data_IF_421639924269
#
_entry.id   IF_421639924269
#
_cell.length_a   1.000
_cell.length_b   1.000
_cell.length_c   1.000
_cell.angle_alpha   90.00
_cell.angle_beta   90.00
_cell.angle_gamma   90.00
#
_symmetry.space_group_name_H-M   'P 1'
#
loop_
_entity.id
_entity.type
_entity.pdbx_description
1 polymer ?
#
# COMPACT_ATOMS: atom_id res chain seq x y z
N UNK A 1 5.30 -23.05 9.63
CA UNK A 1 6.06 -23.16 8.71
C UNK A 1 5.94 -24.21 7.95
N UNK A 2 6.40 -24.05 6.12
CA UNK A 2 7.06 -25.55 5.73
C UNK A 2 7.93 -25.80 5.91
N UNK A 3 8.82 -27.04 4.92
CA UNK A 3 10.07 -26.64 4.59
C UNK A 3 10.26 -26.23 3.01
N UNK A 4 8.54 -25.86 2.25
CA UNK A 4 8.52 -24.82 1.03
C UNK A 4 8.77 -23.75 1.23
N UNK A 5 10.06 -23.49 0.79
CA UNK A 5 10.19 -22.39 0.70
C UNK A 5 9.63 -21.19 -0.68
N UNK A 6 8.98 -21.64 -1.32
CA UNK A 6 7.86 -21.30 -2.61
C UNK A 6 6.76 -20.62 -1.63
N UNK A 7 6.47 -21.72 -1.17
CA UNK A 7 5.14 -21.49 0.19
C UNK A 7 5.49 -20.53 1.13
N UNK A 8 6.63 -20.39 1.67
CA UNK A 8 7.13 -19.56 3.05
C UNK A 8 6.92 -18.28 2.36
N UNK A 9 7.73 -18.27 1.06
CA UNK A 9 8.02 -16.59 0.26
C UNK A 9 6.63 -16.37 0.39
N UNK A 10 5.87 -17.07 -0.55
CA UNK A 10 4.33 -16.52 -0.77
C UNK A 10 3.83 -15.83 0.34
N UNK A 11 3.63 -16.90 1.10
CA UNK A 11 3.08 -16.41 2.31
C UNK A 11 3.46 -15.17 3.43
N UNK A 12 5.16 -15.24 3.03
CA UNK A 12 5.70 -13.30 3.44
C UNK A 12 4.96 -12.45 3.06
N UNK A 13 5.02 -12.68 1.61
CA UNK A 13 4.71 -11.74 0.81
C UNK A 13 2.79 -11.50 0.91
N UNK A 14 2.35 -12.35 1.35
CA UNK A 14 0.96 -11.99 1.63
C UNK A 14 0.47 -11.21 2.91
N UNK A 15 1.45 -11.83 4.11
CA UNK A 15 1.52 -11.04 5.46
C UNK A 15 1.52 -9.37 5.19
N UNK A 16 2.66 -8.88 4.17
CA UNK A 16 2.95 -7.44 3.99
C UNK A 16 1.68 -6.91 2.45
N UNK A 17 1.64 -7.13 2.14
CA UNK A 17 0.19 -7.30 1.46
C UNK A 17 -0.96 -6.71 2.49
N UNK A 18 -1.43 -7.28 3.50
CA UNK A 18 -2.64 -7.22 4.37
C UNK A 18 -2.30 -6.15 4.88
N UNK A 19 -0.77 -6.23 5.64
CA UNK A 19 -0.11 -4.81 6.06
C UNK A 19 -0.20 -3.76 6.18
N UNK A 20 0.46 -3.60 4.22
CA UNK A 20 0.30 -2.40 3.64
C UNK A 20 -1.45 -2.13 3.19
N UNK A 21 -2.35 -2.78 2.65
CA UNK A 21 -3.37 -2.85 2.69
C UNK A 21 -3.95 -2.10 4.12
N UNK A 22 -4.01 -2.52 5.01
CA UNK A 22 -4.25 -2.07 6.19
C UNK A 22 -3.65 -0.56 6.45
N UNK A 23 -2.44 -0.42 6.25
CA UNK A 23 -1.91 1.42 6.46
C UNK A 23 -1.98 1.86 5.39
N UNK A 24 -2.34 1.53 4.26
CA UNK A 24 -2.59 3.08 2.81
C UNK A 24 -3.86 2.87 3.18
N UNK A 25 -4.69 1.97 3.85
CA UNK A 25 -6.17 2.92 3.35
C UNK A 25 -6.79 3.60 4.09
N UNK A 26 -7.93 4.06 4.44
CA UNK A 26 -7.97 5.36 4.77
C UNK A 26 -8.93 5.24 5.74
N UNK A 27 -9.28 5.71 6.90
CA UNK A 27 -9.79 5.56 8.53
C UNK A 27 -8.28 5.28 9.45
N UNK A 28 -9.23 4.26 10.27
CA UNK A 28 -8.21 4.43 11.47
C UNK A 28 -7.93 2.54 11.45
N UNK A 29 -6.24 2.51 11.15
CA UNK A 29 -6.30 1.00 11.46
C UNK A 29 -6.41 0.60 12.91
N UNK A 30 -6.53 -0.92 12.44
CA UNK A 30 -6.25 -1.54 13.94
C UNK A 30 -5.79 -2.91 13.85
N UNK A 31 -4.41 -3.17 14.35
CA UNK A 31 -3.42 -4.29 14.12
C UNK A 31 -3.75 -4.90 15.49
N UNK A 32 -3.75 -6.45 15.39
CA UNK A 32 -3.87 -7.34 16.08
C UNK A 32 -2.33 -7.73 16.62
N UNK A 33 -2.24 -7.35 17.98
CA UNK A 33 -0.73 -7.75 18.84
C UNK A 33 0.35 -9.26 18.71
N UNK A 34 0.81 -8.28 17.99
CA UNK A 34 2.03 -9.86 17.58
C UNK A 34 2.01 -10.22 16.42
N UNK A 35 1.06 -10.02 15.70
CA UNK A 35 0.50 -10.04 13.86
C UNK A 35 2.35 -9.76 13.30
N UNK A 36 2.67 -8.37 13.57
CA UNK A 36 4.22 -7.93 13.28
C UNK A 36 4.99 -8.78 13.40
N UNK A 37 4.85 -9.79 14.78
CA UNK A 37 5.91 -10.86 15.01
C UNK A 37 5.61 -12.21 14.23
N UNK A 38 4.80 -12.00 13.27
CA UNK A 38 4.48 -13.44 12.80
C UNK A 38 3.88 -14.29 13.83
N UNK A 39 3.34 -14.02 14.78
CA UNK A 39 2.63 -15.02 15.76
C UNK A 39 1.60 -15.66 15.23
N UNK A 40 1.48 -16.79 15.53
CA UNK A 40 0.61 -18.07 15.21
C UNK A 40 0.04 -18.68 16.16
N UNK A 41 -0.99 -19.21 16.36
CA UNK A 41 -2.10 -20.30 16.92
C UNK A 41 -2.16 -21.30 16.31
N UNK A 42 -1.49 -21.72 15.69
CA UNK A 42 -1.05 -23.14 14.92
C UNK A 42 -2.39 -23.80 14.31
N UNK A 43 -2.92 -22.63 13.75
CA UNK A 43 -4.02 -22.77 12.98
C UNK A 43 -5.63 -22.86 13.99
N UNK A 44 -5.77 -22.42 15.24
CA UNK A 44 -6.84 -22.20 16.34
C UNK A 44 -7.44 -20.80 15.74
N UNK A 45 -8.04 -20.56 15.17
CA UNK A 45 -9.24 -19.59 15.14
C UNK A 45 -9.89 -19.12 16.40
N UNK A 46 -9.95 -19.57 17.04
CA UNK A 46 -10.54 -19.46 18.44
C UNK A 46 -10.12 -19.70 19.75
N UNK A 47 -9.00 -18.91 20.16
CA UNK A 47 -8.00 -19.49 21.18
C UNK A 47 -8.52 -18.94 22.91
N UNK A 48 -9.94 -18.44 22.76
CA UNK A 48 -10.07 -17.95 24.16
C UNK A 48 -10.28 -18.89 25.45
N UNK A 49 -9.87 -19.95 25.39
CA UNK A 49 -9.74 -20.67 26.77
C UNK A 49 -8.30 -21.41 26.65
N UNK A 50 -7.30 -21.31 25.57
CA UNK A 50 -5.95 -21.24 25.68
C UNK A 50 -5.39 -20.41 26.56
N UNK A 51 -4.60 -20.66 27.70
CA UNK A 51 -3.77 -20.12 28.81
C UNK A 51 -2.51 -20.32 28.98
N UNK A 52 -1.65 -20.89 27.28
CA UNK A 52 -0.16 -20.99 27.03
C UNK A 52 0.14 -20.81 25.62
N UNK A 53 1.35 -21.16 25.34
CA UNK A 53 1.94 -21.19 24.25
C UNK A 53 1.61 -20.79 23.01
N UNK A 54 0.46 -21.05 22.87
CA UNK A 54 -0.60 -21.49 21.49
C UNK A 54 -1.08 -19.66 21.40
N UNK A 55 -1.10 -19.25 22.33
CA UNK A 55 -1.79 -17.59 23.01
C UNK A 55 -0.95 -16.94 23.16
N UNK A 56 0.08 -17.20 23.48
CA UNK A 56 1.18 -16.40 23.64
C UNK A 56 2.14 -15.75 22.91
N UNK A 57 2.30 -13.98 23.40
CA UNK A 57 3.64 -13.76 22.31
C UNK A 57 4.85 -14.44 22.23
N UNK A 58 5.45 -15.11 21.40
CA UNK A 58 6.53 -15.78 20.97
C UNK A 58 7.82 -14.81 20.94
N UNK A 59 8.46 -14.13 22.07
CA UNK A 59 9.91 -12.80 21.70
C UNK A 59 10.90 -13.73 20.92
N UNK A 60 10.90 -14.81 21.46
CA UNK A 60 11.82 -15.46 21.12
C UNK A 60 11.99 -16.16 19.52
N UNK A 61 10.86 -16.50 18.65
CA UNK A 61 10.94 -16.53 17.54
C UNK A 61 10.36 -15.42 16.70
N UNK A 62 9.96 -14.17 17.69
CA UNK A 62 9.68 -13.13 16.60
C UNK A 62 10.14 -12.74 15.01
N UNK A 63 9.17 -12.74 13.72
CA UNK A 63 10.43 -12.49 12.89
C UNK A 63 10.20 -11.08 13.08
N UNK A 64 11.74 -10.39 12.87
CA UNK A 64 12.41 -9.11 13.01
C UNK A 64 12.30 -8.40 11.74
N UNK A 65 12.07 -9.07 10.56
CA UNK A 65 11.80 -8.56 9.05
C UNK A 65 10.81 -8.21 9.21
N UNK A 66 9.51 -8.78 9.26
CA UNK A 66 8.40 -8.07 9.11
C UNK A 66 8.38 -7.15 10.22
N UNK A 67 8.30 -7.12 11.45
CA UNK A 67 8.70 -6.26 12.45
C UNK A 67 9.03 -4.68 12.42
N UNK A 68 10.56 -4.82 11.70
CA UNK A 68 10.57 -3.43 11.00
C UNK A 68 10.16 -3.12 9.52
N UNK A 69 9.74 -4.57 8.50
CA UNK A 69 8.70 -4.04 7.54
C UNK A 69 7.35 -3.16 7.89
N UNK A 70 6.84 -3.79 9.17
CA UNK A 70 5.76 -2.84 9.92
C UNK A 70 6.11 -1.82 10.97
N UNK A 71 7.23 -1.80 10.99
CA UNK A 71 7.69 -0.06 11.54
C UNK A 71 7.39 0.79 10.69
N UNK A 72 7.83 0.54 9.57
CA UNK A 72 8.42 1.30 8.11
C UNK A 72 6.98 1.76 7.54
N UNK A 73 5.71 1.00 7.64
CA UNK A 73 4.63 1.30 7.28
C UNK A 73 3.99 1.98 8.40
N UNK A 74 3.92 1.82 9.24
CA UNK A 74 3.45 2.72 10.57
C UNK A 74 4.34 4.47 10.25
N UNK A 75 5.12 4.02 10.11
CA UNK A 75 5.99 5.80 10.17
C UNK A 75 5.52 6.34 8.64
N UNK A 76 5.53 5.45 7.68
CA UNK A 76 5.00 6.19 6.57
C UNK A 76 3.93 6.40 6.31
N UNK A 77 2.82 6.00 6.74
CA UNK A 77 1.44 6.47 7.30
C UNK A 77 1.25 7.59 8.28
N UNK A 78 2.14 7.70 9.62
CA UNK A 78 2.54 8.89 10.56
C UNK A 78 2.92 9.75 9.61
N UNK A 79 4.25 9.75 8.70
CA UNK A 79 4.51 10.75 7.83
C UNK A 79 3.46 11.79 6.77
N UNK A 80 2.73 10.74 6.55
CA UNK A 80 1.75 11.39 4.96
C UNK A 80 0.08 11.29 5.64
N UNK A 81 -0.33 12.86 6.07
CA UNK A 81 -1.23 12.69 6.20
C UNK A 81 -2.23 12.31 4.98
N UNK A 82 -1.94 12.17 3.77
CA UNK A 82 -2.99 11.40 2.66
C UNK A 82 -3.68 10.22 2.84
N UNK A 83 -2.66 9.72 3.73
CA UNK A 83 -3.40 8.43 4.01
C UNK A 83 -4.31 8.21 5.71
N UNK A 84 -4.54 9.63 6.30
CA UNK A 84 -5.11 9.72 7.35
C UNK A 84 -5.86 10.89 7.18
N UNK A 85 -7.16 11.05 6.24
CA UNK A 85 -8.10 12.12 5.99
C UNK A 85 -8.99 11.98 6.77
N UNK A 86 -9.49 12.97 7.19
CA UNK A 86 -10.58 13.76 8.03
C UNK A 86 -12.01 13.61 6.62
N UNK A 87 -11.60 13.69 5.76
CA UNK A 87 -12.73 13.84 4.97
C UNK A 87 -12.35 12.79 3.26
N UNK A 88 -13.59 12.57 2.85
CA UNK A 88 -13.42 11.39 1.79
C UNK A 88 -12.77 11.83 0.52
N UNK A 89 -12.28 11.31 -0.12
CA UNK A 89 -12.34 11.62 -1.82
C UNK A 89 -13.54 11.80 -2.21
N UNK A 90 -13.83 13.06 -3.23
CA UNK A 90 -14.66 13.10 -4.20
C UNK A 90 -14.30 12.89 -5.88
N UNK A 91 -13.00 12.17 -5.98
CA UNK A 91 -12.56 11.61 -7.73
C UNK A 91 -13.29 13.30 -8.60
N UNK A 92 -12.75 14.48 -7.91
CA UNK A 92 -13.15 15.45 -8.96
C UNK A 92 -11.97 16.40 -8.28
N UNK A 93 -11.55 17.33 -9.33
CA UNK A 93 -10.41 18.24 -9.04
C UNK A 93 -11.52 19.47 -8.01
N UNK A 94 -10.17 19.88 -7.18
CA UNK A 94 -10.30 20.86 -5.54
C UNK A 94 -10.89 21.97 -6.24
N UNK A 95 -9.88 22.56 -7.59
CA UNK A 95 -9.78 23.76 -8.21
C UNK A 95 -10.09 23.74 -9.57
N UNK A 96 -10.33 24.79 -10.35
CA UNK A 96 -10.18 24.79 -11.89
C UNK A 96 -8.98 24.83 -12.34
N UNK A 97 -8.16 23.47 -13.07
CA UNK A 97 -7.05 23.77 -13.69
C UNK A 97 -6.16 22.20 -12.88
N UNK A 98 -7.02 21.65 -11.73
CA UNK A 98 -6.27 21.12 -10.86
C UNK A 98 -6.65 19.64 -11.26
N UNK A 99 -5.86 18.52 -10.95
CA UNK A 99 -6.78 16.92 -11.11
C UNK A 99 -7.31 16.87 -9.77
N UNK A 100 -7.71 15.70 -9.94
CA UNK A 100 -8.74 14.76 -8.77
C UNK A 100 -7.95 14.71 -8.20
N UNK A 101 -8.82 14.25 -6.52
CA UNK A 101 -8.25 13.52 -5.35
C UNK A 101 -7.91 12.69 -5.24
N UNK A 102 -8.70 11.49 -6.56
CA UNK A 102 -8.09 10.14 -6.62
C UNK A 102 -8.37 10.13 -7.76
N UNK A 103 -7.24 9.02 -8.62
CA UNK A 103 -7.97 8.32 -9.89
C UNK A 103 -7.93 6.89 -9.55
N UNK A 104 -8.25 6.11 -10.48
CA UNK A 104 -8.50 4.95 -10.64
C UNK A 104 -8.08 4.01 -12.14
N UNK A 105 -6.86 3.32 -12.21
CA UNK A 105 -6.32 3.19 -13.31
C UNK A 105 -6.45 1.40 -13.78
N UNK A 106 -6.84 1.05 -14.81
CA UNK A 106 -6.56 -0.35 -15.34
C UNK A 106 -4.40 -0.23 -15.62
N UNK A 107 -4.27 -1.49 -15.59
CA UNK A 107 -2.72 -2.18 -16.34
C UNK A 107 -1.88 -0.91 -17.66
N UNK A 108 -3.00 -0.93 -18.18
CA UNK A 108 -3.18 -0.12 -19.56
C UNK A 108 -2.83 1.70 -19.74
N UNK A 109 -2.57 1.71 -18.20
CA UNK A 109 -2.79 3.38 -17.93
C UNK A 109 -3.89 4.08 -18.12
N UNK A 110 -4.68 3.62 -18.89
CA UNK A 110 -6.55 4.19 -19.12
C UNK A 110 -7.11 4.08 -17.61
N UNK A 111 -7.93 5.10 -17.80
CA UNK A 111 -8.99 5.15 -16.09
C UNK A 111 -9.69 4.30 -16.43
N UNK A 112 -10.51 3.59 -15.05
CA UNK A 112 -10.86 2.52 -14.38
C UNK A 112 -12.76 2.95 -15.19
N UNK A 113 -13.22 2.74 -15.76
CA UNK A 113 -14.62 3.40 -16.33
C UNK A 113 -15.95 2.36 -15.04
N UNK A 114 -16.85 2.89 -15.12
CA UNK A 114 -18.50 1.97 -14.19
C UNK A 114 -18.05 0.26 -14.20
N UNK A 115 -17.68 -0.08 -16.41
CA UNK A 115 -18.14 -1.40 -16.77
C UNK A 115 -17.25 -1.63 -15.79
N UNK A 116 -15.50 -1.39 -16.09
CA UNK A 116 -14.69 -2.21 -15.58
C UNK A 116 -14.64 -2.59 -14.01
N UNK A 117 -15.18 -2.24 -13.24
CA UNK A 117 -15.76 -2.73 -11.48
C UNK A 117 -16.61 -3.96 -11.64
N UNK A 118 -17.38 -4.20 -12.97
CA UNK A 118 -18.73 -5.03 -12.74
C UNK A 118 -18.07 -6.31 -13.47
N UNK A 119 -16.55 -6.17 -14.13
CA UNK A 119 -16.48 -7.77 -14.46
C UNK A 119 -15.87 -8.23 -13.21
N UNK A 120 -16.18 -9.53 -12.90
CA UNK A 120 -16.04 -10.57 -11.73
C UNK A 120 -14.53 -11.09 -11.87
N UNK A 121 -13.46 -10.52 -12.92
CA UNK A 121 -12.00 -10.78 -12.55
C UNK A 121 -10.99 -9.79 -12.73
N UNK A 122 -11.78 -8.51 -12.56
CA UNK A 122 -10.48 -7.54 -11.68
C UNK A 122 -10.24 -7.83 -10.80
N UNK A 123 -8.51 -8.54 -11.18
CA UNK A 123 -7.56 -8.72 -9.41
C UNK A 123 -6.81 -7.98 -9.49
N UNK A 124 -6.46 -6.77 -10.79
CA UNK A 124 -5.01 -5.74 -10.40
C UNK A 124 -5.86 -4.49 -11.06
N UNK A 125 -5.86 -3.59 -10.68
CA UNK A 125 -5.20 -2.14 -10.41
C UNK A 125 -4.70 -1.07 -9.74
N UNK A 126 -4.04 -0.05 -10.21
CA UNK A 126 -3.83 1.07 -10.02
C UNK A 126 -4.77 2.49 -9.26
N UNK A 127 -3.98 2.72 -8.27
CA UNK A 127 -4.73 4.06 -7.52
C UNK A 127 -3.99 4.87 -7.42
N UNK A 128 -4.00 6.20 -7.85
CA UNK A 128 -3.77 7.53 -7.47
C UNK A 128 -4.12 8.20 -6.91
N UNK A 129 -3.43 8.51 -5.35
CA UNK A 129 -3.97 9.89 -4.62
C UNK A 129 -2.88 10.69 -4.61
N UNK A 130 -3.86 12.79 -4.48
CA UNK A 130 -3.12 13.36 -4.93
C UNK A 130 -2.94 13.93 -3.68
N UNK A 131 -1.69 14.71 -3.51
CA UNK A 131 -1.77 15.10 -2.07
C UNK A 131 -1.59 16.29 -1.92
N UNK A 132 -2.02 17.05 -3.08
CA UNK A 132 -2.47 18.55 -3.10
C UNK A 132 -4.04 18.50 -3.11
N UNK A 133 -4.83 17.79 -3.29
CA UNK A 133 -6.39 17.53 -3.71
C UNK A 133 -6.69 17.00 -1.59
N UNK A 134 -6.33 17.25 -1.13
CA UNK A 134 -6.65 17.67 0.67
C UNK A 134 -7.67 18.54 0.97
N UNK A 135 -8.17 18.46 1.63
CA UNK A 135 -9.59 19.95 2.25
C UNK A 135 -9.09 19.79 3.57
N UNK A 136 -7.88 19.12 3.81
CA UNK A 136 -7.25 19.44 5.64
C UNK A 136 -7.03 20.17 5.78
N UNK A 137 -7.00 21.06 6.99
CA UNK A 137 -6.35 22.19 7.77
C UNK A 137 -5.20 22.06 9.19
N UNK A 138 -4.36 22.66 9.17
CA UNK A 138 -3.66 22.19 10.07
C UNK A 138 -4.66 23.12 12.01
N UNK A 139 -4.03 22.61 12.75
CA UNK A 139 -4.85 23.82 13.78
C UNK A 139 -4.96 25.39 13.70
N UNK A 140 -4.31 25.59 12.61
CA UNK A 140 -4.01 27.19 12.73
C UNK A 140 -4.82 27.78 11.16
N UNK A 141 -5.64 26.80 10.90
CA UNK A 141 -6.48 27.06 9.48
C UNK A 141 -5.70 26.92 8.02
N UNK A 142 -4.53 26.46 7.92
CA UNK A 142 -3.63 26.26 7.12
C UNK A 142 -3.76 25.07 6.04
N UNK A 143 -4.12 25.38 5.09
CA UNK A 143 -4.24 24.12 3.62
C UNK A 143 -2.97 23.28 4.31
N UNK A 144 -3.04 21.76 4.70
CA UNK A 144 -2.71 20.31 4.34
C UNK A 144 -2.16 20.18 2.91
N UNK A 145 -0.84 20.13 2.75
CA UNK A 145 -0.85 19.55 1.52
C UNK A 145 0.70 18.29 1.92
N UNK A 146 0.51 17.22 0.34
CA UNK A 146 1.62 15.91 0.87
C UNK A 146 2.10 15.80 -0.22
N UNK A 147 3.02 14.37 -0.55
CA UNK A 147 3.26 13.92 -1.54
C UNK A 147 1.90 13.54 -2.46
N UNK A 148 2.12 13.01 -3.63
CA UNK A 148 1.21 11.96 -4.06
C UNK A 148 1.30 10.90 -4.36
N UNK A 149 0.88 10.01 -4.19
CA UNK A 149 0.96 8.52 -4.27
C UNK A 149 0.17 7.61 -5.18
N UNK A 150 1.11 6.73 -6.05
CA UNK A 150 0.23 5.41 -6.98
C UNK A 150 0.79 4.31 -6.43
N UNK A 151 -0.54 3.55 -5.73
CA UNK A 151 -0.25 2.12 -5.29
C UNK A 151 -1.15 1.60 -6.52
N UNK A 152 -0.29 0.24 -6.84
CA UNK A 152 -0.51 -1.15 -7.91
C UNK A 152 -1.07 -2.05 -6.93
N UNK A 153 -1.95 -2.32 -6.67
CA UNK A 153 -2.58 -4.08 -6.59
C UNK A 153 -3.04 -4.86 -7.33
N UNK A 154 -1.84 -6.13 -7.48
CA UNK A 154 -1.95 -7.06 -7.99
C UNK A 154 -1.95 -8.39 -7.36
N UNK A 155 -3.70 -8.79 -7.56
CA UNK A 155 -3.80 -10.08 -6.50
C UNK A 155 -4.22 -10.87 -7.83
N UNK A 156 -3.61 -11.17 -9.09
CA UNK A 156 -4.03 -11.74 -10.26
C UNK A 156 -2.49 -12.75 -9.94
N UNK A 157 -2.58 -14.06 -10.53
CA UNK A 157 -1.40 -14.89 -10.07
C UNK A 157 -0.61 -15.32 -11.67
N UNK A 158 0.08 -13.96 -11.57
CA UNK A 158 0.88 -13.70 -12.41
C UNK A 158 1.70 -12.35 -12.68
N UNK A 159 2.46 -12.26 -13.86
CA UNK A 159 3.07 -10.77 -13.73
C UNK A 159 2.60 -9.68 -14.60
N UNK A 160 2.56 -8.16 -14.48
CA UNK A 160 1.08 -7.63 -15.05
C UNK A 160 2.09 -6.70 -15.52
N UNK A 161 2.41 -5.72 -16.65
CA UNK A 161 3.04 -4.74 -17.01
C UNK A 161 1.96 -3.78 -16.72
N UNK A 162 2.59 -2.21 -15.87
CA UNK A 162 1.90 -1.14 -15.85
C UNK A 162 2.28 -0.37 -16.47
N UNK A 163 1.45 0.44 -17.19
CA UNK A 163 1.93 1.80 -17.35
C UNK A 163 1.23 3.05 -16.67
N UNK A 164 2.47 3.75 -16.16
CA UNK A 164 2.19 4.78 -14.99
C UNK A 164 1.64 5.77 -15.61
N UNK A 165 0.60 6.72 -14.73
CA UNK A 165 0.41 7.57 -15.22
C UNK A 165 0.94 8.70 -15.71
N UNK A 166 0.22 9.57 -16.54
CA UNK A 166 0.64 10.33 -17.18
C UNK A 166 1.45 12.03 -16.39
N UNK A 167 1.76 12.60 -17.45
CA UNK A 167 2.76 13.91 -16.77
C UNK A 167 1.88 14.77 -16.11
N UNK A 168 0.51 14.89 -16.61
CA UNK A 168 -0.73 15.48 -15.75
C UNK A 168 -0.52 14.79 -14.02
N UNK A 169 -0.15 14.16 -13.78
CA UNK A 169 -0.32 12.99 -12.75
C UNK A 169 1.48 13.81 -11.53
N UNK A 170 2.75 13.16 -12.56
CA UNK A 170 3.60 13.41 -11.72
C UNK A 170 4.65 13.36 -13.29
N UNK A 171 5.83 13.97 -13.07
CA UNK A 171 7.00 13.91 -13.99
C UNK A 171 7.23 12.59 -14.15
N UNK A 172 7.93 12.24 -12.70
CA UNK A 172 8.73 10.98 -12.39
C UNK A 172 7.74 10.43 -11.12
N UNK A 173 7.91 9.56 -10.94
CA UNK A 173 7.41 8.44 -9.84
C UNK A 173 8.95 7.28 -9.30
N UNK A 174 9.24 7.75 -8.21
CA UNK A 174 10.07 6.63 -7.33
C UNK A 174 9.43 5.65 -6.34
N UNK A 175 10.15 4.73 -6.97
CA UNK A 175 9.14 3.34 -6.24
C UNK A 175 10.08 2.84 -4.57
N UNK A 176 8.81 3.25 -3.87
CA UNK A 176 9.07 3.24 -2.09
C UNK A 176 8.85 1.89 -1.48
N UNK A 177 7.80 1.10 -2.21
CA UNK A 177 7.09 0.12 -1.32
C UNK A 177 7.10 -0.96 -2.77
N UNK A 178 8.11 -2.28 -2.23
CA UNK A 178 7.71 -3.34 -3.17
C UNK A 178 7.46 -4.65 -2.09
N UNK A 179 6.30 -4.91 -2.32
CA UNK A 179 5.63 -6.19 -1.50
C UNK A 179 6.56 -7.75 -1.68
N UNK A 180 6.61 -7.95 -2.77
CA UNK A 180 7.21 -9.08 -3.59
C UNK A 180 9.08 -9.14 -3.11
N UNK A 181 9.38 -7.71 -2.47
CA UNK A 181 10.95 -7.45 -2.56
C UNK A 181 10.87 -7.24 -1.37
N UNK A 182 9.98 -7.57 0.00
CA UNK A 182 9.87 -7.19 1.40
C UNK A 182 10.56 -5.62 1.46
N UNK A 183 10.68 -4.46 0.72
CA UNK A 183 11.06 -3.37 0.57
C UNK A 183 10.18 -2.40 0.98
N UNK A 184 10.70 -1.03 1.80
CA UNK A 184 10.24 0.01 2.25
C UNK A 184 11.33 0.83 2.06
N UNK A 185 11.64 1.45 1.35
CA UNK A 185 12.39 2.89 1.00
C UNK A 185 11.91 4.22 2.06
N UNK A 186 12.54 4.82 2.87
CA UNK A 186 12.38 6.13 3.48
C UNK A 186 13.05 6.86 2.85
N UNK A 187 13.01 8.65 3.70
CA UNK A 187 13.21 9.49 2.91
C UNK A 187 15.33 9.51 3.52
N UNK A 188 16.01 9.60 2.43
CA UNK A 188 17.24 9.54 1.84
C UNK A 188 18.11 8.20 1.53
N UNK A 189 16.77 7.16 1.21
CA UNK A 189 17.38 6.06 0.40
C UNK A 189 17.02 6.15 -1.10
N UNK A 190 17.86 5.93 -2.14
CA UNK A 190 17.84 6.00 -3.11
C UNK A 190 17.25 5.03 -4.10
N UNK A 191 15.50 5.46 -4.22
CA UNK A 191 14.73 4.57 -4.90
C UNK A 191 14.66 4.77 -6.04
N UNK A 192 14.24 3.63 -7.18
CA UNK A 192 14.52 3.30 -8.43
C UNK A 192 12.98 4.24 -8.98
N UNK A 193 13.71 5.59 -9.88
CA UNK A 193 13.02 6.40 -10.50
C UNK A 193 12.15 6.14 -11.69
N UNK A 194 11.15 5.97 -12.23
CA UNK A 194 10.30 5.79 -13.34
C UNK A 194 9.79 6.92 -13.75
N UNK A 195 10.03 7.34 -15.45
CA UNK A 195 9.29 8.36 -15.57
C UNK A 195 7.31 8.25 -16.05
N UNK A 196 7.18 9.24 -16.18
CA UNK A 196 5.51 9.39 -16.74
C UNK A 196 5.42 8.46 -18.16
N UNK A 197 4.17 7.92 -17.77
CA UNK A 197 4.18 6.26 -19.00
C UNK A 197 4.86 5.40 -18.95
N UNK A 198 5.88 5.77 -18.44
CA UNK A 198 6.55 4.67 -18.22
C UNK A 198 6.04 3.18 -17.80
N UNK A 199 6.63 2.21 -17.97
CA UNK A 199 6.08 1.07 -17.98
C UNK A 199 6.70 0.00 -16.51
N UNK A 200 6.23 -0.32 -15.62
CA UNK A 200 6.48 -1.22 -14.18
C UNK A 200 6.20 -2.94 -14.42
N UNK A 201 6.70 -3.84 -14.35
CA UNK A 201 6.59 -5.12 -13.84
C UNK A 201 6.17 -5.34 -13.00
N UNK A 202 4.64 -5.62 -12.61
CA UNK A 202 4.20 -5.97 -11.52
C UNK A 202 3.90 -7.56 -10.77
N UNK A 203 4.89 -8.31 -10.00
CA UNK A 203 4.94 -9.38 -9.30
C UNK A 203 3.70 -10.11 -9.22
N UNK A 204 3.11 -11.16 -9.32
CA UNK A 204 1.60 -12.08 -8.82
C UNK A 204 1.88 -11.82 -7.39
N UNK A 205 0.61 -11.62 -7.17
CA UNK A 205 0.05 -11.31 -6.14
C UNK A 205 1.09 -10.07 -4.89
N UNK A 206 1.25 -8.84 -4.84
CA UNK A 206 1.92 -8.15 -4.81
C UNK A 206 1.35 -6.56 -4.60
N UNK A 207 1.43 -5.85 -3.83
CA UNK A 207 1.24 -4.03 -3.81
C UNK A 207 2.90 -3.37 -4.16
N UNK A 208 2.76 -2.64 -5.08
CA UNK A 208 3.87 -1.29 -5.61
C UNK A 208 3.19 0.21 -4.71
N UNK A 209 3.71 0.54 -4.38
CA UNK A 209 3.82 2.20 -3.84
C UNK A 209 4.98 2.82 -4.35
N UNK A 210 4.39 3.85 -5.31
CA UNK A 210 5.22 4.71 -5.85
C UNK A 210 4.46 6.47 -4.82
N UNK A 211 5.61 7.20 -4.89
CA UNK A 211 4.99 8.88 -4.94
C UNK A 211 6.11 9.58 -5.63
N UNK A 212 5.58 10.70 -5.52
CA UNK A 212 6.08 12.25 -6.29
C UNK A 212 6.01 13.06 -5.45
N UNK A 213 7.19 13.30 -5.13
CA UNK A 213 7.59 14.76 -4.02
C UNK A 213 6.81 16.06 -4.90
N UNK A 214 5.90 17.12 -4.06
CA UNK A 214 5.48 17.90 -4.88
C UNK A 214 5.97 19.21 -4.36
#
# INVERSE_FOLDING_TARGET
PTDDENINKFRDCQKRNFLTTLFLSQGIPMLVAGDELSRTQQGNNNAYCQDNEISWLNWKKADKVLLEFTQKLIQLRRQHPVFRRRTWFRGQPMQPGEIEDIAWFKFDGQYMKDEDWQHDYVKSFGVFINGRGMQARSSLGVRLTDDSFYIIFNAYQGYIDYKLPGKEYANDWTLILDTSKDTIITEGDEGRIYQANETITVHDNSILLLHHVI
#
